data_IF_330504608434
#
_entry.id   IF_330504608434
#
_cell.length_a   1.000
_cell.length_b   1.000
_cell.length_c   1.000
_cell.angle_alpha   90.00
_cell.angle_beta   90.00
_cell.angle_gamma   90.00
#
_symmetry.space_group_name_H-M   'P 1'
#
loop_
_entity.id
_entity.type
_entity.pdbx_description
1 polymer ?
#
# COMPACT_ATOMS: atom_id res chain seq x y z
N UNK A 1 -12.44 -13.11 8.95
CA UNK A 1 -11.19 -12.68 8.25
C UNK A 1 -10.64 -11.49 9.96
N UNK A 2 -9.88 -11.64 10.22
CA UNK A 2 -9.06 -10.72 11.01
C UNK A 2 -7.70 -10.20 10.49
N UNK A 3 -7.81 -8.54 11.09
CA UNK A 3 -7.10 -7.74 10.11
C UNK A 3 -6.72 -7.29 11.50
N UNK A 4 -5.79 -6.76 11.60
CA UNK A 4 -4.66 -5.85 12.89
C UNK A 4 -3.64 -5.12 12.42
N UNK A 5 -4.19 -3.61 12.42
CA UNK A 5 -3.05 -2.86 12.20
C UNK A 5 -1.31 -3.12 13.30
N UNK A 6 -0.18 -3.31 12.11
CA UNK A 6 0.83 -3.16 13.18
C UNK A 6 1.46 -2.17 13.19
N UNK A 7 1.92 -1.54 12.05
CA UNK A 7 2.67 0.10 11.84
C UNK A 7 2.25 0.75 11.06
N UNK A 8 2.48 2.00 10.81
CA UNK A 8 1.91 2.84 10.06
C UNK A 8 3.28 3.65 9.69
N UNK A 9 3.60 4.61 8.44
CA UNK A 9 4.98 5.09 8.41
C UNK A 9 4.54 5.83 6.69
N UNK A 10 4.97 6.51 6.43
CA UNK A 10 5.08 7.38 5.13
C UNK A 10 6.07 7.75 3.97
N UNK A 11 5.62 7.66 3.39
CA UNK A 11 6.58 7.97 1.95
C UNK A 11 6.61 9.54 0.87
N UNK A 12 7.06 9.93 0.49
CA UNK A 12 7.15 11.30 0.08
C UNK A 12 7.02 10.55 -1.47
N UNK A 13 6.19 11.27 -2.15
CA UNK A 13 6.08 11.32 -4.20
C UNK A 13 5.92 12.26 -4.62
N UNK A 14 6.77 13.19 -5.28
CA UNK A 14 6.38 14.09 -5.77
C UNK A 14 5.91 15.52 -5.19
N UNK A 15 6.61 15.28 -3.65
CA UNK A 15 6.48 16.43 -2.66
C UNK A 15 5.18 16.18 -1.97
N UNK A 16 4.50 14.81 -2.27
CA UNK A 16 3.24 14.54 -1.04
C UNK A 16 3.67 13.33 -0.16
N UNK A 17 3.30 13.77 0.90
CA UNK A 17 3.34 12.99 1.41
C UNK A 17 2.12 11.79 1.81
N UNK A 18 2.49 10.37 1.69
CA UNK A 18 1.33 9.23 1.37
C UNK A 18 1.54 8.44 2.98
N UNK A 19 0.20 8.30 3.56
CA UNK A 19 0.79 7.01 4.72
C UNK A 19 0.48 6.02 4.44
N UNK A 20 1.45 4.74 4.85
CA UNK A 20 1.58 2.98 4.59
C UNK A 20 0.99 2.65 6.01
N UNK A 21 -0.13 2.07 5.85
CA UNK A 21 -0.48 1.41 7.10
C UNK A 21 -0.34 -0.22 6.62
N UNK A 22 0.54 -0.98 7.65
CA UNK A 22 0.63 -2.27 7.92
C UNK A 22 0.10 -3.25 8.48
N UNK A 23 -0.83 -4.37 7.89
CA UNK A 23 -1.42 -4.63 8.39
C UNK A 23 -1.37 -6.65 8.46
N UNK A 24 -1.64 -7.39 9.84
CA UNK A 24 -1.55 -8.65 9.54
C UNK A 24 -2.82 -9.11 9.58
N UNK A 25 -3.18 -10.20 8.59
CA UNK A 25 -4.40 -11.10 8.26
C UNK A 25 -4.35 -12.17 9.02
N UNK A 26 -5.50 -12.69 9.64
CA UNK A 26 -5.06 -14.36 9.93
C UNK A 26 -6.44 -14.88 8.98
N UNK A 27 -6.11 -15.75 8.10
CA UNK A 27 -6.76 -16.56 7.89
C UNK A 27 -7.69 -17.62 7.96
N UNK A 28 -8.37 -18.24 7.54
CA UNK A 28 -9.71 -19.06 8.11
C UNK A 28 -8.67 -20.23 8.55
N UNK A 29 -7.58 -20.76 7.85
CA UNK A 29 -6.85 -22.01 8.44
C UNK A 29 -5.66 -21.56 9.35
N UNK A 30 -5.90 -20.19 10.06
CA UNK A 30 -4.99 -19.96 10.67
C UNK A 30 -3.61 -19.35 10.11
N UNK A 31 -3.13 -19.38 8.88
CA UNK A 31 -2.27 -18.65 8.17
C UNK A 31 -1.68 -17.05 8.87
N UNK A 32 -0.70 -16.52 7.95
CA UNK A 32 -0.89 -15.20 8.38
C UNK A 32 -0.16 -14.83 7.04
N UNK A 33 -1.00 -13.77 7.36
CA UNK A 33 -0.79 -13.15 5.48
C UNK A 33 -0.49 -11.56 6.01
N UNK A 34 0.67 -10.22 5.51
CA UNK A 34 0.48 -9.10 5.28
C UNK A 34 -0.10 -8.34 4.76
N UNK A 35 -0.40 -7.35 4.41
CA UNK A 35 -0.42 -6.43 3.61
C UNK A 35 -0.26 -4.65 4.11
N UNK A 36 0.14 -4.18 3.32
CA UNK A 36 0.41 -2.56 3.20
C UNK A 36 -0.89 -1.65 2.24
N UNK A 37 -1.28 -0.71 2.87
CA UNK A 37 -2.63 -0.25 2.37
C UNK A 37 -1.62 1.59 2.30
N UNK A 38 -2.05 1.51 1.09
CA UNK A 38 -1.80 3.45 0.70
C UNK A 38 -3.12 4.11 0.50
N UNK A 39 -2.99 5.05 1.11
CA UNK A 39 -4.75 6.19 0.62
C UNK A 39 -4.14 6.87 -0.38
N UNK A 40 -4.58 7.33 -2.11
CA UNK A 40 -4.48 8.31 -2.28
C UNK A 40 -5.36 9.02 -2.44
N UNK A 41 -6.66 8.95 -2.50
CA UNK A 41 -7.70 9.86 -2.30
C UNK A 41 -8.83 8.93 -1.30
N UNK A 42 -10.37 9.68 -1.51
CA UNK A 42 -11.06 8.77 -0.11
C UNK A 42 -11.56 7.98 -1.43
N UNK A 43 -11.45 7.58 -2.23
CA UNK A 43 -11.82 6.85 -3.02
C UNK A 43 -10.88 5.61 -4.20
N UNK A 44 -9.41 5.61 -3.73
CA UNK A 44 -8.71 5.40 -4.57
C UNK A 44 -7.28 4.62 -3.51
N UNK A 45 -7.21 3.57 -3.22
CA UNK A 45 -6.41 2.80 -2.34
C UNK A 45 -5.30 2.15 -3.21
N UNK A 46 -4.04 2.05 -2.88
CA UNK A 46 -3.03 0.20 -3.61
C UNK A 46 -3.02 -0.40 -2.16
N UNK A 47 -2.75 -1.50 -2.39
CA UNK A 47 -2.90 -3.13 -1.50
C UNK A 47 -1.84 -3.65 -2.04
N UNK A 48 -0.94 -3.65 -1.42
CA UNK A 48 -0.23 -4.84 -1.98
C UNK A 48 0.02 -6.18 -0.73
N UNK A 49 0.36 -7.13 -0.86
CA UNK A 49 0.38 -8.24 -0.10
C UNK A 49 1.68 -9.42 0.14
N UNK A 50 1.71 -9.35 1.00
CA UNK A 50 3.28 -10.84 1.24
C UNK A 50 2.90 -11.75 2.13
N UNK A 51 3.38 -13.03 2.31
CA UNK A 51 3.25 -13.72 3.21
C UNK A 51 4.53 -13.80 4.52
N UNK A 52 4.76 -12.67 4.19
CA UNK A 52 6.22 -12.40 5.49
C UNK A 52 5.92 -10.77 5.65
N UNK A 53 6.34 -10.29 6.61
CA UNK A 53 6.21 -8.76 6.89
C UNK A 53 7.64 -8.19 5.90
N UNK A 54 8.72 -8.92 6.51
CA UNK A 54 10.13 -8.61 5.48
C UNK A 54 9.99 -8.25 4.43
N UNK A 55 9.44 -9.49 3.53
CA UNK A 55 9.42 -9.51 2.56
C UNK A 55 7.99 -8.06 1.55
N UNK A 56 7.42 -8.18 2.68
CA UNK A 56 5.80 -7.05 2.24
C UNK A 56 7.19 -5.52 2.34
N UNK A 57 7.96 -5.40 3.49
CA UNK A 57 8.43 -4.30 3.39
C UNK A 57 9.57 -4.01 2.15
N UNK A 58 10.07 -4.74 1.82
CA UNK A 58 11.10 -4.84 0.72
C UNK A 58 10.21 -4.75 -0.47
N UNK A 59 9.24 -5.26 -0.58
CA UNK A 59 8.51 -4.80 -2.03
C UNK A 59 7.59 -3.76 -1.76
N UNK A 60 7.23 -3.09 -0.54
CA UNK A 60 6.57 -1.74 -0.49
C UNK A 60 8.10 -0.93 -1.03
N UNK A 61 8.93 -0.82 -0.63
CA UNK A 61 9.84 -0.01 -0.43
C UNK A 61 10.64 0.37 -2.48
N UNK A 62 10.07 -0.94 -2.93
CA UNK A 62 10.52 -0.63 -4.68
C UNK A 62 9.32 -0.39 -5.43
N UNK A 63 8.29 -1.37 -5.18
CA UNK A 63 7.04 -1.15 -5.64
C UNK A 63 5.76 0.57 -5.12
N UNK A 64 5.42 0.36 -4.04
CA UNK A 64 4.84 1.27 -3.38
C UNK A 64 5.05 2.97 -4.06
N UNK A 65 6.12 3.22 -4.22
CA UNK A 65 6.50 4.85 -4.78
C UNK A 65 6.10 4.60 -6.20
N UNK A 66 7.01 3.58 -7.30
CA UNK A 66 6.21 3.72 -8.55
C UNK A 66 5.25 4.00 -8.52
N UNK A 67 4.25 2.76 -7.72
CA UNK A 67 2.57 2.33 -8.31
C UNK A 67 2.52 3.95 -7.63
N UNK A 68 2.47 4.44 -6.36
CA UNK A 68 1.74 5.90 -6.37
C UNK A 68 1.92 6.63 -7.73
N UNK A 69 3.30 6.73 -8.03
CA UNK A 69 3.54 8.07 -9.10
C UNK A 69 2.69 7.40 -10.43
N UNK A 70 2.42 6.35 -10.79
CA UNK A 70 1.80 5.60 -12.03
C UNK A 70 0.50 6.08 -11.68
N UNK A 71 -0.20 6.12 -10.43
CA UNK A 71 -1.27 6.99 -10.45
C UNK A 71 -1.80 8.02 -10.27
N UNK A 72 -0.85 9.11 -9.98
CA UNK A 72 -0.90 10.51 -10.13
C UNK A 72 -0.81 10.75 -11.37
N UNK A 73 -0.15 10.07 -12.60
CA UNK A 73 0.34 10.30 -13.48
C UNK A 73 -0.90 9.81 -14.41
N UNK A 74 -1.78 8.94 -13.85
CA UNK A 74 -3.14 8.50 -14.58
C UNK A 74 -3.73 9.63 -14.66
N UNK A 75 -4.12 10.10 -12.99
CA UNK A 75 -5.36 11.00 -13.16
C UNK A 75 -4.78 12.46 -13.56
N UNK A 76 -3.66 12.60 -13.94
CA UNK A 76 -3.40 14.44 -14.09
C UNK A 76 -3.29 14.16 -16.25
N UNK A 77 -3.76 13.13 -16.49
CA UNK A 77 -3.55 13.07 -17.86
C UNK A 77 -4.66 13.54 -18.76
N UNK A 78 -4.55 14.30 -19.55
CA UNK A 78 -5.70 15.00 -20.33
C UNK A 78 -7.17 13.97 -21.37
N UNK A 79 -6.24 13.00 -20.84
CA UNK A 79 -7.14 11.96 -22.08
C UNK A 79 -8.07 10.98 -20.95
N UNK A 80 -7.20 11.17 -19.88
CA UNK A 80 -7.88 10.84 -18.90
C UNK A 80 -10.11 11.36 -18.02
N UNK A 81 -9.63 12.49 -18.88
CA UNK A 81 -10.86 13.59 -18.63
C UNK A 81 -12.11 13.08 -19.56
#
# INVERSE_FOLDING_TARGET
MFRKLVKATAIDVEGTQYTLRFYELKTIRGGRRFSCEVQLTPADRVILDDDSMSSLESKVGRVAPATVYSRLLASKSPFAA
#
